data_IF_647967285355
#
_entry.id   IF_647967285355
#
_cell.length_a   1.000
_cell.length_b   1.000
_cell.length_c   1.000
_cell.angle_alpha   90.00
_cell.angle_beta   90.00
_cell.angle_gamma   90.00
#
_symmetry.space_group_name_H-M   'P 1'
#
loop_
_entity.id
_entity.type
_entity.pdbx_description
1 polymer ?
#
# COMPACT_ATOMS: atom_id res chain seq x y z
N UNK A 1 -69.20 2.48 -1.33
CA UNK A 1 -68.10 3.57 -1.22
C UNK A 1 -67.27 3.51 -0.67
N UNK A 2 -66.21 2.38 -0.38
CA UNK A 2 -64.83 2.57 0.13
C UNK A 2 -64.02 3.26 -0.11
N UNK A 3 -63.61 4.67 0.45
CA UNK A 3 -62.66 5.04 0.12
C UNK A 3 -61.19 4.75 0.80
N UNK A 4 -60.00 4.26 -0.23
CA UNK A 4 -58.75 3.63 0.06
C UNK A 4 -57.98 4.54 0.51
N UNK A 5 -57.18 4.66 1.21
CA UNK A 5 -56.30 5.77 1.40
C UNK A 5 -55.23 6.03 0.18
N UNK A 6 -54.43 6.86 -0.32
CA UNK A 6 -53.90 6.92 -0.94
C UNK A 6 -51.87 6.49 -0.46
N UNK A 7 -51.52 5.34 -1.10
CA UNK A 7 -50.46 4.76 -0.89
C UNK A 7 -48.64 5.78 -1.00
N UNK A 8 -48.48 6.01 0.26
CA UNK A 8 -47.76 7.07 0.73
C UNK A 8 -46.40 6.79 -0.57
N UNK A 9 -45.98 7.47 -1.07
CA UNK A 9 -44.23 7.44 -1.76
C UNK A 9 -43.35 6.88 -0.73
N UNK A 10 -42.68 6.17 -0.70
CA UNK A 10 -41.16 6.03 0.20
C UNK A 10 -40.89 7.20 0.16
N UNK A 11 -40.12 8.12 1.23
CA UNK A 11 -39.30 8.75 1.31
C UNK A 11 -37.64 8.21 0.55
N UNK A 12 -37.56 9.44 -0.21
CA UNK A 12 -36.58 9.41 -0.84
C UNK A 12 -35.11 9.23 0.20
N UNK A 13 -34.05 8.00 -0.19
CA UNK A 13 -33.08 7.64 1.29
C UNK A 13 -32.48 9.07 1.31
N UNK A 14 -32.25 9.58 2.62
CA UNK A 14 -31.76 11.25 2.18
C UNK A 14 -29.98 10.53 2.44
N UNK A 15 -29.10 11.05 1.55
CA UNK A 15 -27.74 10.50 1.85
C UNK A 15 -27.27 10.88 2.92
N UNK A 16 -26.63 9.71 3.06
CA UNK A 16 -25.50 9.73 4.82
C UNK A 16 -24.94 11.07 4.95
N UNK A 17 -25.41 11.68 6.24
CA UNK A 17 -24.69 12.83 5.97
C UNK A 17 -22.89 12.81 5.92
N UNK A 18 -22.69 13.26 5.22
CA UNK A 18 -20.89 13.58 5.25
C UNK A 18 -20.91 14.92 5.96
N UNK A 19 -21.13 14.74 7.25
CA UNK A 19 -21.02 16.21 8.24
C UNK A 19 -19.36 16.30 7.55
N UNK A 20 -20.03 18.10 7.12
CA UNK A 20 -18.59 18.94 7.03
C UNK A 20 -17.57 18.65 8.18
N UNK A 21 -17.03 17.88 7.97
CA UNK A 21 -15.45 17.26 8.41
C UNK A 21 -15.00 19.04 8.71
N UNK A 22 -14.67 18.99 9.89
CA UNK A 22 -13.80 20.12 10.26
C UNK A 22 -12.47 20.34 9.55
N UNK A 23 -12.08 21.89 9.57
CA UNK A 23 -10.74 21.83 8.82
C UNK A 23 -9.32 21.35 9.55
N UNK A 24 -10.01 20.55 11.04
CA UNK A 24 -8.53 19.93 11.78
C UNK A 24 -8.98 18.20 11.45
N UNK A 25 -10.08 17.70 10.76
CA UNK A 25 -10.45 16.53 10.41
C UNK A 25 -9.53 16.51 9.29
N UNK A 26 -9.78 17.18 8.09
CA UNK A 26 -9.28 17.40 6.67
C UNK A 26 -7.45 17.38 7.05
N UNK A 27 -7.17 18.15 7.56
CA UNK A 27 -5.91 18.66 8.07
C UNK A 27 -5.26 17.21 8.69
N UNK A 28 -5.73 16.48 9.80
CA UNK A 28 -5.58 15.08 10.33
C UNK A 28 -5.03 14.40 9.01
N UNK A 29 -6.63 13.97 8.25
CA UNK A 29 -6.86 13.11 7.30
C UNK A 29 -5.32 13.57 6.19
N UNK A 30 -4.81 14.51 5.87
CA UNK A 30 -3.85 14.76 4.89
C UNK A 30 -2.42 14.20 5.17
N UNK A 31 -2.48 14.66 7.14
CA UNK A 31 -1.42 14.20 7.71
C UNK A 31 -1.40 12.20 7.50
N UNK A 32 -2.27 12.10 7.62
CA UNK A 32 -2.43 10.56 7.96
C UNK A 32 -2.38 9.99 6.44
N UNK A 33 -2.28 10.47 5.41
CA UNK A 33 -2.60 10.24 4.01
C UNK A 33 -3.09 9.45 3.52
N UNK A 34 -4.74 9.63 4.51
CA UNK A 34 -5.90 9.13 3.98
C UNK A 34 -6.82 9.34 3.33
N UNK A 35 -7.16 8.72 2.25
CA UNK A 35 -7.96 8.65 1.00
C UNK A 35 -8.99 7.65 1.32
N UNK A 36 -10.10 8.17 1.76
CA UNK A 36 -11.42 7.32 1.77
C UNK A 36 -11.99 6.49 0.26
N UNK A 37 -12.15 5.34 -0.31
CA UNK A 37 -12.41 4.60 -1.32
C UNK A 37 -14.12 4.80 -1.33
N UNK A 38 -15.21 5.56 -2.40
CA UNK A 38 -15.73 5.25 -2.48
C UNK A 38 -16.51 3.40 -2.50
N UNK A 39 -17.57 3.73 -2.05
CA UNK A 39 -18.83 1.76 -2.01
C UNK A 39 -18.57 1.84 -3.19
N UNK A 40 -18.17 2.80 -4.49
CA UNK A 40 -19.07 2.42 -5.79
C UNK A 40 -17.64 1.38 -6.35
N UNK A 41 -16.17 2.50 -6.05
CA UNK A 41 -14.65 1.89 -6.48
C UNK A 41 -14.67 0.86 -5.81
N UNK A 42 -15.27 0.80 -4.49
CA UNK A 42 -14.40 -0.83 -3.89
C UNK A 42 -15.58 -1.54 -4.10
N UNK A 43 -16.93 -1.74 -4.38
CA UNK A 43 -17.82 -2.35 -4.89
C UNK A 43 -17.43 -2.96 -6.66
N UNK A 44 -16.77 -1.89 -7.26
CA UNK A 44 -16.14 -2.25 -8.44
C UNK A 44 -14.73 -4.06 -8.03
N UNK A 45 -14.22 -3.59 -7.19
CA UNK A 45 -12.70 -3.81 -7.23
C UNK A 45 -13.46 -5.56 -6.30
N UNK A 46 -14.25 -5.95 -5.67
CA UNK A 46 -14.89 -6.41 -5.27
C UNK A 46 -15.27 -7.39 -6.32
N UNK A 47 -16.19 -7.15 -7.51
CA UNK A 47 -16.44 -7.73 -8.31
C UNK A 47 -16.08 -8.22 -9.36
N UNK A 48 -15.31 -7.33 -9.52
CA UNK A 48 -13.51 -7.83 -10.09
C UNK A 48 -12.84 -8.99 -9.69
N UNK A 49 -12.39 -9.21 -8.39
CA UNK A 49 -12.14 -10.07 -7.97
C UNK A 49 -12.84 -11.24 -7.87
N UNK A 50 -14.04 -11.34 -7.55
CA UNK A 50 -14.90 -12.61 -8.22
C UNK A 50 -14.96 -12.81 -9.62
N UNK A 51 -14.95 -12.39 -10.27
CA UNK A 51 -14.67 -12.59 -11.99
C UNK A 51 -13.10 -12.82 -12.35
N UNK A 52 -12.18 -12.56 -11.15
CA UNK A 52 -10.62 -13.35 -12.07
C UNK A 52 -10.57 -14.81 -10.73
N UNK A 53 -11.09 -14.68 -9.66
CA UNK A 53 -11.95 -16.29 -8.89
C UNK A 53 -12.44 -17.07 -9.95
N UNK A 54 -13.30 -16.34 -11.11
CA UNK A 54 -13.89 -17.96 -11.78
C UNK A 54 -15.52 -17.30 -10.84
N UNK A 55 -15.74 -17.59 -9.77
CA UNK A 55 -16.86 -17.64 -9.18
C UNK A 55 -17.18 -16.99 -7.85
N UNK A 56 -17.94 -17.14 -6.87
CA UNK A 56 -17.85 -16.84 -5.52
C UNK A 56 -17.13 -16.98 -4.47
N UNK A 57 -16.42 -16.17 -3.65
CA UNK A 57 -15.81 -16.86 -2.78
C UNK A 57 -16.11 -17.61 -1.65
N UNK A 58 -15.12 -18.89 -0.99
CA UNK A 58 -15.78 -19.81 -0.39
C UNK A 58 -16.30 -18.93 1.07
N UNK A 59 -16.98 -19.35 1.81
CA UNK A 59 -17.42 -19.10 3.19
C UNK A 59 -16.46 -18.71 4.16
N UNK A 60 -15.51 -19.83 3.89
CA UNK A 60 -14.11 -19.80 4.54
C UNK A 60 -12.82 -18.90 4.67
N UNK A 61 -13.25 -17.75 3.38
CA UNK A 61 -12.44 -16.93 2.56
C UNK A 61 -11.96 -16.30 4.16
N UNK A 62 -10.84 -15.94 4.11
CA UNK A 62 -10.06 -14.88 4.81
C UNK A 62 -9.90 -13.37 4.38
N UNK A 63 -10.05 -12.67 5.06
CA UNK A 63 -10.23 -11.12 3.99
C UNK A 63 -9.55 -9.98 4.88
N UNK A 64 -8.55 -9.36 4.27
CA UNK A 64 -7.70 -8.25 5.29
C UNK A 64 -7.43 -6.87 4.32
N UNK A 65 -7.70 -5.78 4.93
CA UNK A 65 -7.18 -4.54 4.72
C UNK A 65 -6.73 -4.05 5.55
N UNK A 66 -5.12 -3.76 5.63
CA UNK A 66 -4.12 -3.49 6.39
C UNK A 66 -4.39 -1.89 6.69
N UNK A 67 -5.28 -1.45 5.62
CA UNK A 67 -5.46 -0.04 6.31
C UNK A 67 -6.83 0.57 5.66
N UNK A 68 -7.74 0.12 6.18
CA UNK A 68 -9.32 -0.67 6.46
C UNK A 68 -10.29 1.12 6.65
N UNK A 69 -9.53 1.91 7.19
CA UNK A 69 -10.33 3.30 7.22
C UNK A 69 -11.67 3.13 7.77
N UNK A 70 -12.69 3.07 7.14
CA UNK A 70 -14.35 2.95 7.76
C UNK A 70 -14.50 1.54 7.18
N UNK A 71 -13.58 0.79 6.78
CA UNK A 71 -13.91 -0.70 6.63
C UNK A 71 -14.86 -0.97 5.50
N UNK A 72 -15.08 -0.12 3.99
CA UNK A 72 -15.41 -0.29 2.85
C UNK A 72 -15.29 -1.35 2.20
N UNK A 73 -14.18 -1.72 2.11
CA UNK A 73 -14.14 -3.15 1.61
C UNK A 73 -14.11 -4.47 1.99
N UNK A 74 -13.84 -4.15 3.74
CA UNK A 74 -14.79 -5.44 4.19
C UNK A 74 -15.91 -5.36 4.46
N UNK A 75 -16.66 -4.26 4.44
CA UNK A 75 -18.21 -4.20 4.52
C UNK A 75 -18.54 -4.96 2.87
N UNK A 76 -18.01 -4.58 2.07
CA UNK A 76 -18.51 -5.12 0.73
C UNK A 76 -18.36 -6.62 0.23
N UNK A 77 -17.17 -7.01 0.94
CA UNK A 77 -16.58 -8.47 1.15
C UNK A 77 -17.94 -9.07 2.32
N UNK A 78 -18.41 -8.75 3.33
CA UNK A 78 -19.45 -8.90 3.62
C UNK A 78 -21.13 -9.09 2.56
N UNK A 79 -21.27 -7.55 2.82
CA UNK A 79 -22.51 -7.67 2.08
C UNK A 79 -22.77 -8.41 0.39
N UNK A 80 -22.03 -8.13 -0.28
CA UNK A 80 -21.75 -8.70 -1.47
C UNK A 80 -20.99 -9.92 -1.55
N UNK A 81 -19.76 -10.45 -0.97
CA UNK A 81 -19.49 -11.57 -1.14
C UNK A 81 -20.49 -12.74 -0.13
N UNK A 82 -21.15 -12.09 0.45
CA UNK A 82 -21.81 -13.36 1.43
C UNK A 82 -20.59 -13.72 2.40
N UNK A 83 -19.56 -12.92 2.84
CA UNK A 83 -18.42 -13.72 3.42
C UNK A 83 -18.75 -13.51 5.31
N UNK A 84 -18.18 -14.38 5.97
CA UNK A 84 -18.78 -14.23 7.50
C UNK A 84 -18.18 -12.78 7.89
N UNK A 85 -18.86 -12.00 8.82
CA UNK A 85 -17.74 -10.92 9.80
C UNK A 85 -16.62 -11.50 10.67
N UNK A 86 -16.34 -12.87 10.81
CA UNK A 86 -15.47 -12.95 11.76
C UNK A 86 -14.01 -13.41 10.73
N UNK A 87 -14.41 -13.66 9.48
CA UNK A 87 -13.50 -13.88 8.64
C UNK A 87 -12.69 -12.44 7.97
N UNK A 88 -13.20 -11.63 8.26
CA UNK A 88 -12.73 -10.56 7.97
C UNK A 88 -12.00 -9.45 9.07
N UNK A 89 -10.67 -9.14 8.58
CA UNK A 89 -9.75 -8.24 9.19
C UNK A 89 -9.66 -6.93 8.75
N UNK A 90 -9.10 -5.96 9.89
CA UNK A 90 -9.29 -5.20 8.73
C UNK A 90 -7.56 -4.36 10.51
N UNK A 91 -6.99 -3.25 9.85
CA UNK A 91 -6.28 -2.03 10.92
C UNK A 91 -6.37 -1.02 10.10
N UNK A 92 -6.49 0.08 11.22
CA UNK A 92 -5.67 1.47 11.22
C UNK A 92 -5.87 2.10 12.23
N UNK A 93 -4.36 3.23 11.66
CA UNK A 93 -3.68 3.58 12.51
C UNK A 93 -5.01 4.75 13.10
N UNK A 94 -5.84 5.31 13.03
CA UNK A 94 -6.84 6.10 13.54
C UNK A 94 -8.59 5.49 14.31
N UNK A 95 -7.40 5.54 15.79
CA UNK A 95 -8.22 4.81 16.97
C UNK A 95 -9.95 5.76 16.80
N UNK A 96 -10.10 6.75 16.21
CA UNK A 96 -11.32 7.76 16.27
C UNK A 96 -11.86 7.01 15.11
N UNK A 97 -11.88 6.00 14.34
CA UNK A 97 -12.33 4.66 13.54
C UNK A 97 -13.51 3.79 14.71
N UNK A 98 -12.83 4.00 15.77
CA UNK A 98 -13.65 2.34 16.52
C UNK A 98 -14.86 2.33 16.43
N UNK A 99 -15.33 3.60 16.72
CA UNK A 99 -16.88 4.21 16.88
C UNK A 99 -17.58 3.60 15.73
N UNK A 100 -17.07 4.04 14.53
CA UNK A 100 -17.71 3.88 13.69
C UNK A 100 -17.97 2.35 13.33
N UNK A 101 -16.80 1.57 13.16
CA UNK A 101 -16.89 0.06 13.19
C UNK A 101 -17.99 -0.38 14.18
N UNK A 102 -17.69 -0.19 15.70
CA UNK A 102 -18.88 -0.52 16.37
C UNK A 102 -20.21 -0.51 16.31
N UNK A 103 -20.55 0.78 15.38
CA UNK A 103 -22.44 0.75 15.22
C UNK A 103 -22.46 0.59 13.87
N UNK A 104 -21.34 -0.16 12.98
CA UNK A 104 -21.98 -0.41 11.87
C UNK A 104 -22.30 -2.37 11.97
N UNK A 105 -23.62 -2.14 11.52
CA UNK A 105 -24.72 -3.21 11.39
C UNK A 105 -23.37 -4.45 10.47
N UNK A 106 -22.78 -4.36 9.59
CA UNK A 106 -21.93 -5.04 8.06
C UNK A 106 -20.68 -5.07 8.93
N UNK A 107 -19.84 -4.62 9.54
CA UNK A 107 -18.75 -4.94 9.78
C UNK A 107 -18.96 -5.56 12.04
N UNK A 108 -20.62 -5.98 12.32
CA UNK A 108 -20.17 -6.25 13.80
C UNK A 108 -19.70 -7.94 13.47
N UNK A 109 -18.72 -8.03 14.71
CA UNK A 109 -18.20 -9.44 14.43
C UNK A 109 -17.00 -9.39 13.88
N UNK A 110 -16.49 -8.68 12.89
CA UNK A 110 -15.23 -8.34 12.25
C UNK A 110 -14.15 -8.30 13.12
N UNK A 111 -12.87 -8.47 12.41
CA UNK A 111 -11.67 -8.36 13.45
C UNK A 111 -11.24 -7.22 13.36
N UNK A 112 -11.65 -5.85 13.66
CA UNK A 112 -10.93 -4.34 13.12
C UNK A 112 -10.41 -4.21 14.75
N UNK A 113 -9.32 -3.80 14.16
CA UNK A 113 -8.56 -3.19 15.48
C UNK A 113 -7.88 -1.64 14.92
N UNK A 114 -7.95 -0.94 16.10
CA UNK A 114 -7.00 0.45 16.19
C UNK A 114 -4.97 -0.23 16.02
N UNK A 115 -4.75 0.20 15.18
CA UNK A 115 -2.91 -0.06 15.41
C UNK A 115 -2.57 -0.38 13.57
N UNK A 116 -1.45 -0.46 14.17
CA UNK A 116 -0.10 -0.13 12.56
C UNK A 116 -0.88 -1.11 12.02
N UNK A 117 -1.21 -1.16 10.20
CA UNK A 117 -1.28 -2.21 9.44
C UNK A 117 0.00 -3.27 8.89
N UNK A 118 1.30 -2.24 9.29
CA UNK A 118 2.37 -2.73 8.58
C UNK A 118 3.03 -3.39 9.53
N UNK A 119 2.32 -3.86 10.90
CA UNK A 119 2.88 -4.85 11.69
C UNK A 119 2.26 -5.79 12.40
N UNK A 120 1.93 -7.03 12.20
CA UNK A 120 1.81 -8.89 12.43
C UNK A 120 1.03 -8.53 13.71
N UNK A 121 -0.17 -8.86 14.31
CA UNK A 121 -1.03 -8.96 15.54
C UNK A 121 -1.66 -10.71 15.77
N UNK A 122 -0.53 -11.47 15.95
CA UNK A 122 -0.93 -12.96 15.61
C UNK A 122 -2.02 -13.19 16.96
N UNK A 123 -2.33 -12.83 18.20
CA UNK A 123 -3.36 -12.55 19.15
C UNK A 123 -4.78 -12.20 18.71
N UNK A 124 -4.70 -11.94 17.13
CA UNK A 124 -5.71 -11.43 16.69
C UNK A 124 -5.78 -11.94 15.76
N UNK A 125 -4.85 -13.13 15.11
CA UNK A 125 -4.82 -13.42 14.05
C UNK A 125 -4.33 -12.38 12.91
N UNK A 126 -3.55 -11.55 12.43
CA UNK A 126 -3.19 -10.54 11.70
C UNK A 126 -1.43 -11.33 11.74
N UNK A 127 -1.17 -12.12 10.34
CA UNK A 127 -0.02 -12.43 10.02
C UNK A 127 0.20 -12.73 8.99
N UNK A 128 1.80 -12.45 8.41
CA UNK A 128 1.84 -12.28 7.03
C UNK A 128 2.04 -14.04 6.57
N UNK A 129 1.25 -14.21 5.26
CA UNK A 129 0.69 -15.60 4.28
C UNK A 129 -0.58 -15.97 5.03
N UNK A 130 -1.32 -15.17 5.71
CA UNK A 130 -2.76 -15.91 6.77
C UNK A 130 -4.08 -15.85 5.66
N UNK A 131 -4.24 -14.76 4.58
CA UNK A 131 -4.99 -13.94 3.96
C UNK A 131 -4.72 -15.04 2.72
N UNK A 132 -6.87 -15.09 2.27
CA UNK A 132 -6.77 -15.54 0.75
C UNK A 132 -7.23 -14.38 0.03
N UNK A 133 -7.69 -12.79 0.45
CA UNK A 133 -7.73 -11.93 -0.12
C UNK A 133 -7.24 -10.75 1.03
N UNK A 134 -6.16 -9.88 0.57
CA UNK A 134 -5.75 -8.87 0.47
C UNK A 134 -6.12 -7.44 -0.05
N UNK A 135 -7.22 -6.87 0.43
CA UNK A 135 -7.57 -5.72 -0.67
C UNK A 135 -7.96 -4.37 -0.22
N UNK A 136 -7.81 -3.26 0.01
CA UNK A 136 -7.59 -1.81 -0.02
C UNK A 136 -6.85 -0.77 -0.67
N UNK A 137 -7.31 0.33 -0.21
CA UNK A 137 -6.24 1.33 -0.72
C UNK A 137 -5.58 2.01 0.41
N UNK A 138 -4.44 1.60 0.31
CA UNK A 138 -3.11 2.02 1.72
C UNK A 138 -2.93 3.94 1.41
N UNK A 139 -2.42 4.03 2.52
CA UNK A 139 -2.01 5.47 2.53
C UNK A 139 -1.10 6.20 1.60
N UNK A 140 -1.22 7.29 0.58
CA UNK A 140 -0.34 7.95 -0.39
C UNK A 140 -0.16 8.79 0.12
N UNK A 141 1.26 9.48 0.40
CA UNK A 141 2.42 10.45 0.74
C UNK A 141 1.91 10.49 2.15
N UNK A 142 1.36 11.91 3.00
CA UNK A 142 1.48 12.25 4.56
C UNK A 142 3.09 12.24 5.06
N UNK A 143 2.95 11.94 6.17
CA UNK A 143 4.29 11.82 7.66
C UNK A 143 5.21 10.52 6.74
N UNK A 144 4.21 9.43 6.30
CA UNK A 144 5.09 8.34 6.13
C UNK A 144 5.43 7.44 7.17
N UNK A 145 6.77 7.10 7.10
CA UNK A 145 7.82 6.84 8.04
C UNK A 145 8.66 7.21 8.78
N UNK A 146 8.31 8.86 8.70
CA UNK A 146 9.23 10.32 9.57
C UNK A 146 9.68 10.00 10.87
N UNK A 147 8.04 9.48 11.22
CA UNK A 147 8.30 9.35 13.02
C UNK A 147 9.44 8.53 13.17
N UNK A 148 9.74 7.54 12.37
CA UNK A 148 11.18 6.44 13.10
C UNK A 148 11.84 7.49 13.30
N UNK A 149 12.11 8.78 12.66
CA UNK A 149 13.05 9.56 13.04
C UNK A 149 13.47 10.63 14.51
N UNK A 150 12.32 10.23 15.10
CA UNK A 150 12.20 10.74 16.49
C UNK A 150 12.65 9.24 17.35
N UNK A 151 13.33 8.09 17.02
CA UNK A 151 13.90 7.10 18.13
C UNK A 151 15.38 7.51 17.77
N UNK A 152 15.94 8.93 16.27
CA UNK A 152 17.27 9.10 16.69
C UNK A 152 17.26 10.30 17.68
N UNK A 153 16.25 10.96 18.27
CA UNK A 153 16.21 12.07 18.72
C UNK A 153 16.72 11.67 20.66
N UNK A 154 17.89 12.42 20.84
CA UNK A 154 18.10 12.06 21.96
C UNK A 154 17.00 12.78 23.18
N UNK A 155 16.43 12.41 24.24
CA UNK A 155 15.90 13.04 25.03
C UNK A 155 16.38 14.69 25.64
N UNK A 156 17.70 14.93 25.36
CA UNK A 156 18.47 16.00 26.14
C UNK A 156 19.46 17.11 25.75
N UNK A 157 19.60 16.39 23.99
CA UNK A 157 20.26 17.57 23.05
C UNK A 157 19.65 18.24 22.05
N UNK A 158 18.35 17.48 21.65
CA UNK A 158 17.64 18.47 20.43
C UNK A 158 18.42 19.84 20.53
N UNK A 159 19.50 20.02 19.65
CA UNK A 159 19.89 21.92 19.47
C UNK A 159 18.92 21.97 18.17
N UNK A 160 19.17 23.32 18.08
CA UNK A 160 17.98 23.81 17.26
C UNK A 160 18.96 24.06 15.68
N UNK A 161 20.05 23.60 15.75
CA UNK A 161 21.02 24.05 14.88
C UNK A 161 21.53 22.89 13.47
N UNK A 162 20.87 21.92 13.74
CA UNK A 162 20.97 20.70 13.17
C UNK A 162 19.83 20.16 11.98
N UNK A 163 19.13 21.14 11.69
CA UNK A 163 17.57 21.22 11.21
C UNK A 163 17.58 21.69 9.52
N UNK A 164 18.92 22.04 9.37
CA UNK A 164 19.47 22.76 8.30
C UNK A 164 19.82 21.76 6.88
N UNK A 165 19.45 20.47 7.29
CA UNK A 165 19.92 19.73 6.47
C UNK A 165 19.09 19.15 5.38
N UNK A 166 17.71 19.26 5.72
CA UNK A 166 16.63 18.27 4.62
C UNK A 166 15.74 19.91 4.28
N UNK A 167 16.59 20.67 3.86
CA UNK A 167 15.52 21.64 3.16
C UNK A 167 15.46 21.27 1.58
N UNK A 168 14.61 20.44 1.17
CA UNK A 168 14.33 20.36 -0.15
C UNK A 168 12.46 20.55 -0.07
N UNK A 169 12.54 21.43 -1.45
CA UNK A 169 11.68 22.45 -1.62
C UNK A 169 10.39 22.65 -1.50
N UNK A 170 9.92 21.66 -0.86
CA UNK A 170 8.25 21.38 -0.57
C UNK A 170 7.84 21.44 0.86
N UNK A 171 8.72 22.27 1.92
CA UNK A 171 7.95 22.15 3.54
C UNK A 171 8.28 24.24 3.51
N UNK A 172 7.49 24.31 2.83
CA UNK A 172 7.64 25.97 3.19
C UNK A 172 6.00 25.91 3.81
N UNK A 173 5.93 26.16 5.36
CA UNK A 173 5.19 26.91 5.85
C UNK A 173 5.16 26.28 7.44
N UNK A 174 5.63 27.31 8.56
CA UNK A 174 5.91 27.21 9.87
C UNK A 174 6.67 26.23 10.45
N UNK A 175 6.98 27.13 11.83
CA UNK A 175 8.20 26.12 12.40
C UNK A 175 7.88 24.88 13.34
N UNK A 176 8.61 23.89 12.70
CA UNK A 176 8.01 22.52 13.32
C UNK A 176 7.72 22.79 14.70
N UNK A 177 6.02 22.16 15.23
CA UNK A 177 6.64 21.82 16.29
C UNK A 177 7.41 20.99 17.23
N UNK A 178 8.12 21.76 18.10
CA UNK A 178 9.03 21.21 19.75
C UNK A 178 8.19 19.41 19.45
N UNK A 179 8.84 18.29 19.14
CA UNK A 179 8.39 17.35 19.01
C UNK A 179 8.25 16.50 20.89
N UNK A 180 7.35 16.74 21.11
CA UNK A 180 7.26 15.78 22.50
C UNK A 180 8.16 15.19 22.60
N UNK A 181 8.76 14.81 24.02
CA UNK A 181 9.10 13.47 24.14
C UNK A 181 8.29 11.93 24.12
N UNK A 182 9.21 10.85 23.47
CA UNK A 182 8.44 9.48 23.33
C UNK A 182 8.03 9.06 24.34
N UNK A 183 7.01 8.47 24.64
CA UNK A 183 5.99 7.88 25.46
C UNK A 183 7.05 6.16 25.39
N UNK A 184 6.98 5.57 26.45
CA UNK A 184 7.61 4.44 26.60
C UNK A 184 7.22 3.34 25.47
N UNK A 185 5.69 3.73 25.76
CA UNK A 185 4.64 2.74 24.63
C UNK A 185 5.07 3.08 23.47
N UNK A 186 4.99 4.18 23.10
CA UNK A 186 5.39 5.00 21.71
C UNK A 186 6.65 4.58 21.37
N UNK A 187 7.62 4.45 21.90
CA UNK A 187 9.12 4.15 21.64
C UNK A 187 9.30 2.65 21.20
N UNK A 188 8.33 1.73 21.76
CA UNK A 188 8.48 0.48 22.09
C UNK A 188 7.73 0.14 20.20
N UNK A 189 6.86 0.72 20.08
CA UNK A 189 5.91 0.87 19.00
C UNK A 189 6.65 0.76 17.63
N UNK A 190 7.06 2.35 17.72
CA UNK A 190 8.21 2.44 16.65
C UNK A 190 9.90 1.53 16.25
N UNK A 191 10.53 0.83 17.49
CA UNK A 191 11.18 0.12 17.65
C UNK A 191 10.89 -1.25 16.86
N UNK A 192 9.46 -1.74 17.16
CA UNK A 192 8.99 -2.60 16.48
C UNK A 192 8.67 -2.67 15.53
N UNK A 193 8.05 -1.54 15.20
CA UNK A 193 8.12 -1.16 13.61
C UNK A 193 9.56 -1.34 12.89
N UNK A 194 10.86 -0.72 13.03
CA UNK A 194 12.18 -0.87 12.59
C UNK A 194 12.35 -2.54 12.21
N UNK A 195 11.81 -3.19 13.53
CA UNK A 195 12.31 -4.74 13.52
C UNK A 195 11.50 -4.91 12.36
N UNK A 196 10.44 -4.92 12.19
CA UNK A 196 9.16 -5.83 11.10
C UNK A 196 9.83 -5.08 9.86
N UNK A 197 9.77 -3.78 10.00
CA UNK A 197 10.72 -2.87 8.19
C UNK A 197 12.10 -3.59 7.82
N UNK A 198 12.82 -3.56 9.13
CA UNK A 198 14.15 -4.49 8.84
C UNK A 198 14.07 -5.52 7.49
N UNK A 199 13.13 -6.62 7.79
CA UNK A 199 12.78 -7.75 6.86
C UNK A 199 12.45 -7.41 5.71
N UNK A 200 11.53 -6.02 4.97
CA UNK A 200 11.85 -5.67 4.11
C UNK A 200 12.45 -5.02 2.99
N UNK A 201 12.15 -6.01 1.72
CA UNK A 201 13.12 -5.44 0.64
C UNK A 201 12.77 -4.27 0.23
N UNK A 202 11.69 -3.28 -0.16
CA UNK A 202 11.40 -2.46 -0.78
C UNK A 202 12.50 -1.27 -0.57
N UNK A 203 12.89 -1.14 0.90
CA UNK A 203 13.82 0.44 1.21
C UNK A 203 14.96 0.01 0.86
N UNK A 204 15.47 -1.17 0.51
CA UNK A 204 16.67 -1.55 -0.13
C UNK A 204 16.84 -1.39 -1.40
N UNK A 205 16.14 -2.11 -2.42
CA UNK A 205 16.15 -1.75 -3.82
C UNK A 205 15.75 -0.23 -4.26
N UNK A 206 15.38 0.74 -3.24
CA UNK A 206 15.12 2.25 -3.69
C UNK A 206 16.70 2.60 -3.56
N UNK A 207 17.32 1.97 -2.75
CA UNK A 207 18.84 2.27 -2.61
C UNK A 207 19.61 2.04 -4.22
N UNK A 208 19.05 1.15 -4.32
CA UNK A 208 20.04 0.47 -5.83
C UNK A 208 20.05 1.59 -6.90
N UNK A 209 18.88 2.65 -6.82
CA UNK A 209 18.38 3.60 -7.77
C UNK A 209 18.98 4.67 -8.18
N UNK A 210 18.72 5.07 -6.73
CA UNK A 210 19.54 6.89 -6.12
C UNK A 210 21.13 6.83 -7.03
N UNK A 211 21.50 6.00 -7.73
CA UNK A 211 22.83 5.74 -8.02
C UNK A 211 23.04 5.79 -9.39
N UNK A 212 21.70 5.64 -10.09
CA UNK A 212 22.26 5.70 -11.92
C UNK A 212 22.23 7.20 -12.06
N UNK A 213 23.15 7.55 -12.50
CA UNK A 213 23.68 8.87 -13.49
C UNK A 213 22.90 9.33 -14.06
N UNK A 214 22.04 10.54 -14.43
CA UNK A 214 21.58 11.33 -15.20
C UNK A 214 22.40 10.57 -16.53
N UNK A 215 21.48 10.27 -17.17
CA UNK A 215 22.27 10.22 -18.74
C UNK A 215 22.11 11.55 -19.31
N UNK A 216 23.11 12.21 -19.14
CA UNK A 216 23.56 13.47 -19.54
C UNK A 216 25.31 13.65 -19.85
N UNK A 217 25.38 13.82 -21.04
CA UNK A 217 26.57 13.67 -21.99
C UNK A 217 27.60 13.96 -21.23
N UNK A 218 28.84 12.65 -21.76
CA UNK A 218 30.36 12.95 -20.77
C UNK A 218 30.80 13.84 -21.98
N UNK A 219 31.04 15.11 -21.21
CA UNK A 219 32.05 16.05 -21.04
C UNK A 219 32.63 16.26 -19.92
N UNK A 220 33.11 15.08 -19.61
CA UNK A 220 34.10 15.87 -17.86
C UNK A 220 35.18 15.08 -17.98
N UNK A 221 36.31 15.67 -18.23
CA UNK A 221 37.80 15.83 -17.90
C UNK A 221 38.26 14.57 -16.78
N UNK A 222 39.35 14.15 -17.30
CA UNK A 222 39.87 12.38 -16.68
C UNK A 222 40.18 12.82 -15.35
N UNK A 223 38.99 12.60 -14.30
CA UNK A 223 39.56 12.20 -12.49
C UNK A 223 38.79 10.90 -12.56
N UNK A 224 39.89 9.59 -12.21
CA UNK A 224 39.50 8.66 -12.27
C UNK A 224 38.54 8.10 -11.04
N UNK A 225 37.87 8.90 -10.48
CA UNK A 225 36.89 8.71 -9.10
C UNK A 225 35.58 8.37 -9.36
N UNK A 226 35.09 8.17 -10.79
CA UNK A 226 34.40 8.38 -11.67
C UNK A 226 33.93 6.93 -12.61
N UNK A 227 34.54 6.06 -12.62
CA UNK A 227 34.55 5.05 -13.54
C UNK A 227 33.32 4.39 -13.65
N UNK A 228 32.80 4.01 -14.57
CA UNK A 228 31.42 2.86 -14.37
C UNK A 228 31.52 1.48 -13.18
N UNK A 229 33.01 1.42 -13.51
CA UNK A 229 33.18 -0.13 -12.60
C UNK A 229 33.39 0.83 -11.02
N UNK A 230 34.10 1.64 -10.65
CA UNK A 230 33.63 2.11 -9.48
C UNK A 230 32.47 2.56 -9.14
N UNK A 231 31.64 2.66 -9.74
CA UNK A 231 30.02 3.26 -9.29
C UNK A 231 29.90 1.94 -9.00
N UNK A 232 29.80 0.67 -9.73
CA UNK A 232 28.95 -0.90 -9.99
C UNK A 232 29.78 -1.32 -8.31
N UNK A 233 31.07 -0.89 -7.87
CA UNK A 233 31.33 -1.50 -6.95
C UNK A 233 30.86 -0.57 -5.55
N UNK A 234 30.40 0.36 -5.87
CA UNK A 234 29.99 1.43 -5.24
C UNK A 234 28.51 0.77 -4.29
N UNK A 235 27.91 0.64 -5.53
CA UNK A 235 26.38 -0.10 -5.49
C UNK A 235 26.17 -1.30 -4.85
N UNK A 236 27.34 -2.10 -5.11
CA UNK A 236 27.26 -3.77 -4.38
C UNK A 236 27.48 -3.07 -2.65
N UNK A 237 28.40 -2.46 -2.73
CA UNK A 237 29.13 -2.44 -1.50
C UNK A 237 27.68 -1.64 -0.43
N UNK A 238 27.03 -1.00 -0.95
CA UNK A 238 25.62 -0.34 -0.20
C UNK A 238 25.00 -1.10 -0.33
N UNK A 239 24.28 -2.21 -0.89
CA UNK A 239 23.40 -2.92 -0.92
C UNK A 239 23.56 -3.76 0.07
N UNK A 240 25.52 -4.63 -0.10
CA UNK A 240 25.86 -5.06 1.19
C UNK A 240 26.02 -4.46 2.73
N UNK A 241 25.97 -3.26 2.55
CA UNK A 241 25.84 -2.41 3.68
C UNK A 241 24.21 -3.15 4.35
N UNK A 242 23.47 -2.57 3.37
CA UNK A 242 21.69 -2.73 4.66
C UNK A 242 21.40 -3.50 4.19
N UNK A 243 21.82 -4.99 3.64
CA UNK A 243 21.61 -6.13 3.75
C UNK A 243 22.17 -6.97 5.10
N UNK A 244 23.34 -6.61 6.06
CA UNK A 244 24.07 -6.53 6.80
C UNK A 244 23.22 -5.93 8.40
N UNK A 245 22.63 -4.73 8.20
CA UNK A 245 21.91 -4.04 8.75
C UNK A 245 20.32 -4.58 8.81
N UNK A 246 20.26 -5.05 8.02
CA UNK A 246 19.00 -5.52 8.59
C UNK A 246 19.22 -6.91 9.15
N UNK A 247 20.16 -7.99 8.67
CA UNK A 247 20.14 -9.00 9.17
C UNK A 247 20.95 -8.97 10.87
N UNK A 248 21.45 -7.90 11.15
CA UNK A 248 21.85 -7.54 12.60
C UNK A 248 20.73 -7.17 13.28
N UNK A 249 19.46 -6.32 12.57
CA UNK A 249 18.39 -5.60 13.55
C UNK A 249 16.97 -7.00 13.24
N UNK A 250 16.93 -7.80 12.43
CA UNK A 250 16.65 -9.22 12.55
C UNK A 250 16.81 -10.12 13.39
N UNK A 251 18.15 -10.34 14.14
CA UNK A 251 18.54 -10.67 14.85
C UNK A 251 18.82 -10.19 16.41
N UNK A 252 18.52 -8.85 16.31
CA UNK A 252 18.55 -8.14 17.77
C UNK A 252 17.81 -9.34 18.76
N UNK A 253 17.89 -8.96 20.32
CA UNK A 253 17.38 -9.85 20.87
C UNK A 253 16.33 -8.75 20.94
N UNK A 254 14.74 -9.57 21.02
CA UNK A 254 13.33 -9.31 21.12
C UNK A 254 13.31 -8.21 22.43
N UNK A 255 13.86 -9.00 23.81
CA UNK A 255 13.88 -8.35 25.09
C UNK A 255 14.82 -7.13 25.24
N UNK A 256 15.78 -6.80 24.58
CA UNK A 256 16.48 -5.60 24.61
C UNK A 256 15.98 -4.73 23.53
N UNK A 257 16.27 -3.56 23.90
CA UNK A 257 16.03 -2.22 22.93
C UNK A 257 17.30 -2.35 21.75
N UNK A 258 16.91 -1.72 20.79
CA UNK A 258 17.88 -1.40 19.78
C UNK A 258 18.62 -0.20 20.07
N UNK A 259 19.83 -0.76 19.86
CA UNK A 259 21.07 0.20 20.01
C UNK A 259 21.11 0.94 18.93
N UNK A 260 20.61 2.65 19.38
CA UNK A 260 20.54 3.53 18.30
C UNK A 260 22.13 4.31 18.58
N UNK A 261 23.03 3.82 19.19
CA UNK A 261 24.44 4.50 18.81
C UNK A 261 25.62 3.81 17.80
N UNK A 262 24.73 2.89 17.29
CA UNK A 262 25.22 1.63 16.20
C UNK A 262 24.86 2.64 14.92
N UNK A 263 26.12 3.28 13.97
CA UNK A 263 25.82 3.35 12.67
C UNK A 263 24.85 2.83 11.84
N UNK A 264 24.53 1.59 12.08
CA UNK A 264 24.14 0.91 10.71
C UNK A 264 22.44 1.16 11.45
N UNK A 265 22.50 0.63 12.64
CA UNK A 265 20.64 1.19 13.04
C UNK A 265 20.29 2.33 12.54
N UNK A 266 21.34 3.60 13.39
CA UNK A 266 20.42 4.64 12.72
C UNK A 266 20.48 4.99 11.22
N UNK A 267 21.04 4.41 10.19
CA UNK A 267 21.04 4.88 8.76
C UNK A 267 19.93 3.81 8.46
N UNK A 268 19.58 2.45 8.88
CA UNK A 268 18.73 1.80 8.53
C UNK A 268 17.47 2.84 9.05
N UNK A 269 16.88 3.25 10.13
CA UNK A 269 16.37 4.50 10.78
C UNK A 269 15.64 5.16 9.27
N UNK A 270 16.89 6.20 9.03
CA UNK A 270 16.73 7.31 8.32
C UNK A 270 16.32 6.97 6.63
N UNK A 271 17.08 5.65 6.34
CA UNK A 271 16.33 4.94 4.77
C UNK A 271 14.78 4.86 5.29
N UNK A 272 14.40 3.73 6.48
CA UNK A 272 13.06 3.68 6.24
C UNK A 272 11.92 5.12 6.52
N UNK A 273 13.11 5.86 7.40
CA UNK A 273 11.95 6.79 6.96
C UNK A 273 12.07 7.66 6.25
N UNK A 274 12.57 7.52 4.89
CA UNK A 274 12.51 8.32 3.47
C UNK A 274 11.86 7.54 2.58
N UNK A 275 11.45 5.93 2.54
CA UNK A 275 10.89 5.00 2.27
C UNK A 275 9.22 5.60 1.81
N UNK A 276 9.04 5.37 0.56
CA UNK A 276 7.35 6.07 0.59
C UNK A 276 6.66 4.88 1.09
N UNK A 277 5.74 5.73 1.81
CA UNK A 277 4.60 4.76 2.60
C UNK A 277 3.99 3.73 1.58
N UNK A 278 3.41 4.07 0.78
CA UNK A 278 2.53 3.55 -0.50
C UNK A 278 3.76 1.94 -0.92
N UNK A 279 4.81 2.71 -1.01
CA UNK A 279 5.81 0.88 -1.85
C UNK A 279 6.05 0.16 -0.27
N UNK A 280 6.09 0.88 0.59
CA UNK A 280 5.75 -0.08 2.18
C UNK A 280 4.54 -1.03 2.04
N UNK A 281 3.94 -0.09 2.01
CA UNK A 281 2.45 -0.96 1.80
C UNK A 281 2.20 -1.82 1.22
N UNK A 282 2.57 -1.56 -0.13
CA UNK A 282 2.63 -2.09 -1.49
C UNK A 282 3.07 -3.85 -0.96
N UNK A 283 4.18 -3.91 -0.11
CA UNK A 283 5.01 -4.69 0.17
C UNK A 283 4.43 -5.86 1.20
N UNK A 284 3.74 -5.05 1.98
CA UNK A 284 2.84 -5.57 3.20
C UNK A 284 1.84 -6.09 2.42
N UNK A 285 1.14 -5.91 1.71
CA UNK A 285 -0.15 -6.37 0.91
C UNK A 285 0.40 -8.12 0.20
N UNK A 286 1.39 -8.17 -0.51
CA UNK A 286 1.88 -9.17 -0.96
C UNK A 286 2.56 -10.45 0.27
N UNK A 287 3.05 -9.73 1.22
CA UNK A 287 3.21 -10.77 2.84
C UNK A 287 2.11 -10.82 3.38
N UNK A 288 1.29 -9.91 3.42
CA UNK A 288 -0.26 -10.79 3.89
C UNK A 288 -0.86 -11.69 3.08
N UNK A 289 -0.86 -11.87 1.99
CA UNK A 289 -1.51 -12.61 1.00
C UNK A 289 -0.83 -13.71 1.42
N UNK A 290 -1.33 -15.35 1.63
CA UNK A 290 -0.96 -16.46 1.46
C UNK A 290 -0.32 -16.73 0.17
N UNK A 291 0.46 -17.70 -0.32
CA UNK A 291 0.69 -18.36 -1.44
C UNK A 291 -0.73 -18.74 -2.32
N UNK A 292 -0.72 -18.57 -3.56
CA UNK A 292 -1.81 -18.44 -4.19
C UNK A 292 -2.90 -17.35 -3.75
N UNK A 293 -2.86 -16.66 -3.14
CA UNK A 293 -3.88 -15.82 -2.51
C UNK A 293 -3.72 -14.39 -3.74
N UNK A 294 -5.29 -14.02 -3.54
CA UNK A 294 -5.44 -12.44 -4.40
C UNK A 294 -4.98 -10.90 -3.72
N UNK A 295 -4.47 -10.47 -4.16
CA UNK A 295 -4.48 -9.00 -4.01
C UNK A 295 -5.20 -8.30 -4.59
N UNK A 296 -5.77 -7.23 -4.37
CA UNK A 296 -6.35 -5.65 -5.09
C UNK A 296 -5.98 -4.91 -4.23
N UNK A 297 -5.37 -3.85 -4.78
CA UNK A 297 -4.23 -2.86 -3.96
C UNK A 297 -4.48 -1.51 -4.91
N UNK A 298 -5.21 -0.52 -4.02
CA UNK A 298 -4.96 1.09 -5.11
C UNK A 298 -3.53 1.72 -4.70
N UNK A 299 -2.79 1.93 -5.96
CA UNK A 299 -1.37 2.39 -6.38
C UNK A 299 -1.82 3.80 -7.18
N UNK A 300 -1.24 4.68 -6.75
CA UNK A 300 -0.81 6.03 -7.32
C UNK A 300 0.58 5.39 -8.69
N UNK A 301 0.12 5.96 -9.50
CA UNK A 301 1.39 6.03 -10.82
C UNK A 301 2.43 5.94 -10.26
N UNK A 302 2.95 6.25 -9.53
CA UNK A 302 4.52 6.02 -9.31
C UNK A 302 4.74 4.46 -9.45
N UNK A 303 3.92 3.59 -8.32
CA UNK A 303 3.99 1.99 -8.65
C UNK A 303 4.61 1.65 -9.89
N UNK A 304 3.32 2.44 -10.55
CA UNK A 304 3.13 1.44 -11.82
C UNK A 304 4.15 2.40 -12.85
N UNK A 305 4.22 2.86 -13.39
CA UNK A 305 5.20 4.02 -14.41
C UNK A 305 6.32 4.60 -13.81
N UNK A 306 6.67 4.60 -12.57
CA UNK A 306 8.26 5.29 -12.28
C UNK A 306 9.21 4.47 -12.36
N UNK A 307 10.11 5.21 -13.30
CA UNK A 307 11.71 4.37 -13.88
C UNK A 307 12.42 4.10 -12.27
N UNK A 308 12.14 5.03 -10.92
CA UNK A 308 12.98 5.25 -9.77
C UNK A 308 12.53 3.75 -9.22
N UNK A 309 11.75 3.14 -9.26
CA UNK A 309 10.73 1.94 -8.36
C UNK A 309 10.82 0.75 -9.97
N UNK A 310 11.53 1.06 -10.59
CA UNK A 310 12.03 -0.50 -11.57
C UNK A 310 12.24 -1.48 -10.84
N UNK A 311 13.02 -1.58 -10.13
CA UNK A 311 13.88 -2.66 -9.10
C UNK A 311 12.51 -3.21 -8.11
N UNK A 312 11.63 -2.26 -7.99
CA UNK A 312 10.88 -2.79 -6.67
C UNK A 312 9.97 -3.78 -7.80
N UNK A 313 9.18 -2.89 -8.73
CA UNK A 313 8.50 -3.63 -9.47
C UNK A 313 8.75 -4.82 -10.01
N UNK A 314 9.89 -5.36 -10.34
CA UNK A 314 10.64 -6.42 -10.61
C UNK A 314 10.57 -7.43 -9.58
N UNK A 315 10.59 -7.40 -8.44
CA UNK A 315 10.36 -7.82 -6.88
C UNK A 315 8.93 -7.93 -6.99
N UNK A 316 8.37 -7.46 -6.90
CA UNK A 316 6.62 -7.38 -6.95
C UNK A 316 6.84 -8.74 -8.24
N UNK A 317 7.10 -8.61 -9.31
CA UNK A 317 6.69 -9.75 -9.98
C UNK A 317 7.22 -11.17 -9.63
N UNK A 318 8.41 -10.82 -8.82
CA UNK A 318 8.98 -12.04 -8.53
C UNK A 318 8.24 -12.99 -7.52
N UNK A 319 6.99 -11.76 -6.56
CA UNK A 319 6.72 -12.18 -5.99
C UNK A 319 5.13 -12.97 -5.74
N UNK A 320 4.87 -12.09 -7.22
CA UNK A 320 2.98 -12.14 -7.81
C UNK A 320 2.99 -12.30 -9.01
N UNK A 321 2.17 -12.88 -9.33
CA UNK A 321 1.17 -12.96 -11.23
C UNK A 321 0.59 -11.87 -10.72
N UNK A 322 1.04 -10.88 -11.87
CA UNK A 322 -0.24 -9.37 -12.12
C UNK A 322 -0.88 -10.13 -13.36
N UNK A 323 -1.95 -9.92 -12.79
CA UNK A 323 -3.73 -10.95 -13.16
C UNK A 323 -4.33 -9.59 -14.15
N UNK A 324 -4.53 -8.20 -13.80
CA UNK A 324 -4.70 -6.88 -14.54
C UNK A 324 -4.50 -5.65 -13.77
N UNK A 325 -4.10 -4.85 -14.31
CA UNK A 325 -4.37 -3.38 -13.61
C UNK A 325 -5.25 -2.08 -14.69
N UNK A 326 -6.04 -1.47 -13.57
CA UNK A 326 -6.96 -1.21 -14.34
C UNK A 326 -6.92 0.63 -13.86
N UNK A 327 -6.25 1.48 -14.44
CA UNK A 327 -6.54 2.85 -14.32
C UNK A 327 -7.63 3.60 -13.85
N UNK A 328 -7.91 4.38 -12.89
CA UNK A 328 -9.02 4.69 -12.23
C UNK A 328 -9.22 6.38 -12.59
N UNK A 329 -10.45 6.62 -13.35
CA UNK A 329 -10.68 8.04 -13.60
C UNK A 329 -10.10 9.08 -12.54
N UNK A 330 -8.97 10.19 -13.18
CA UNK A 330 -8.76 11.48 -12.37
C UNK A 330 -9.97 12.32 -11.55
N UNK A 331 -9.30 12.50 -10.76
CA UNK A 331 -10.24 13.22 -9.54
C UNK A 331 -11.66 12.00 -9.17
N UNK A 332 -11.74 10.72 -8.98
CA UNK A 332 -12.42 9.93 -8.48
C UNK A 332 -12.30 9.70 -7.21
N UNK A 333 -11.14 10.32 -6.22
CA UNK A 333 -10.53 10.31 -5.06
C UNK A 333 -11.12 12.05 -4.63
N UNK A 334 -11.54 13.17 -5.81
CA UNK A 334 -11.99 14.53 -5.16
C UNK A 334 -12.54 14.69 -3.83
N UNK A 335 -13.32 14.06 -3.37
CA UNK A 335 -14.34 14.72 -2.14
C UNK A 335 -12.97 14.33 -1.15
N UNK A 336 -11.86 13.70 -1.27
CA UNK A 336 -11.03 13.52 -0.71
C UNK A 336 -9.85 14.63 -0.47
N UNK A 337 -9.43 15.51 -1.48
CA UNK A 337 -8.69 16.57 -1.66
C UNK A 337 -7.45 15.86 -2.82
N UNK A 338 -7.39 14.45 -2.97
CA UNK A 338 -6.46 14.14 -3.95
C UNK A 338 -6.67 14.20 -5.41
N UNK A 339 -5.87 14.54 -6.37
CA UNK A 339 -5.46 14.30 -7.50
C UNK A 339 -4.38 14.01 -7.90
N UNK A 340 -3.73 12.91 -7.00
CA UNK A 340 -3.14 11.32 -7.89
C UNK A 340 -4.05 10.81 -8.76
N UNK A 341 -2.95 10.56 -9.70
CA UNK A 341 -3.55 9.21 -10.92
C UNK A 341 -3.01 8.06 -9.83
N UNK A 342 -4.12 7.34 -9.96
CA UNK A 342 -4.01 5.71 -9.50
C UNK A 342 -4.48 4.78 -10.28
N UNK A 343 -3.77 3.83 -10.00
CA UNK A 343 -4.62 2.02 -10.57
C UNK A 343 -4.57 1.49 -9.20
N UNK A 344 -5.70 0.23 -9.83
CA UNK A 344 -6.25 -0.79 -9.15
C UNK A 344 -5.08 -1.94 -9.83
N UNK A 345 -4.56 -2.40 -9.06
CA UNK A 345 -3.44 -3.54 -9.22
C UNK A 345 -4.26 -4.84 -8.92
N UNK A 346 -4.56 -5.59 -9.50
CA UNK A 346 -5.03 -7.19 -9.06
C UNK A 346 -3.62 -7.78 -9.41
N UNK A 347 -3.37 -8.98 -8.57
CA UNK A 347 -2.03 -10.20 -8.71
C UNK A 347 -3.00 -11.67 -7.56
N UNK A 348 -1.54 -12.31 -7.96
CA UNK A 348 -2.07 -13.75 -7.52
C UNK A 348 -0.95 -13.78 -6.79
N UNK A 349 -0.48 -14.19 -5.63
CA UNK A 349 0.59 -14.25 -4.67
C UNK A 349 1.38 -15.54 -5.04
N UNK A 350 2.58 -15.61 -5.26
CA UNK A 350 3.02 -16.58 -6.30
C UNK A 350 3.11 -17.81 -5.25
N UNK A 351 3.23 -19.18 -5.64
CA UNK A 351 3.35 -20.44 -4.43
C UNK A 351 4.70 -19.94 -3.97
N UNK A 352 5.59 -20.21 -5.07
CA UNK A 352 6.87 -20.49 -5.32
C UNK A 352 7.36 -18.96 -5.55
N UNK A 353 8.31 -17.83 -5.20
CA UNK A 353 9.00 -16.98 -5.34
C UNK A 353 9.32 -17.57 -6.91
N UNK A 354 9.97 -16.26 -7.55
CA UNK A 354 10.85 -16.60 -9.31
C UNK A 354 12.56 -16.40 -8.55
N UNK A 355 13.09 -17.42 -9.08
CA UNK A 355 14.49 -17.81 -8.52
C UNK A 355 15.12 -16.49 -8.43
N UNK A 356 16.34 -15.92 -7.81
CA UNK A 356 17.32 -14.63 -8.10
C UNK A 356 17.84 -14.13 -9.65
N UNK A 357 17.77 -13.36 -10.02
CA UNK A 357 18.07 -12.92 -11.51
C UNK A 357 17.07 -13.83 -12.41
N UNK A 358 15.68 -13.62 -12.20
CA UNK A 358 14.95 -14.35 -12.92
C UNK A 358 14.49 -13.37 -14.14
N UNK A 359 15.07 -11.93 -13.88
CA UNK A 359 15.00 -10.92 -14.71
C UNK A 359 15.95 -10.25 -15.47
N UNK A 360 17.07 -10.90 -15.60
CA UNK A 360 17.99 -10.84 -16.50
C UNK A 360 17.50 -11.32 -17.54
N UNK A 361 18.64 -10.36 -18.97
CA UNK A 361 18.41 -10.68 -20.19
C UNK A 361 18.36 -11.89 -20.51
N UNK A 362 19.25 -13.21 -20.12
CA UNK A 362 19.42 -14.25 -20.56
C UNK A 362 18.56 -15.55 -19.77
N UNK A 363 17.79 -14.62 -18.95
CA UNK A 363 16.34 -15.71 -18.29
C UNK A 363 15.15 -15.35 -19.09
N UNK A 364 15.17 -13.77 -19.47
CA UNK A 364 13.89 -13.80 -20.52
C UNK A 364 14.08 -13.97 -21.84
N UNK A 365 15.55 -14.37 -22.16
CA UNK A 365 15.59 -14.74 -23.52
C UNK A 365 15.55 -16.34 -23.36
N UNK A 366 15.15 -17.00 -22.85
CA UNK A 366 14.75 -18.24 -22.19
C UNK A 366 13.36 -18.23 -21.68
N UNK A 367 12.31 -17.38 -21.92
CA UNK A 367 10.81 -18.11 -21.21
C UNK A 367 10.05 -17.89 -22.86
N UNK A 368 9.23 -18.80 -22.49
CA UNK A 368 8.48 -19.46 -23.79
C UNK A 368 7.35 -18.20 -24.27
N UNK A 369 7.49 -17.90 -25.72
CA UNK A 369 6.72 -16.63 -26.12
C UNK A 369 5.23 -16.59 -25.71
N UNK A 370 4.81 -17.60 -25.18
CA UNK A 370 3.36 -17.80 -24.22
C UNK A 370 3.54 -16.74 -23.05
N UNK A 371 3.15 -15.31 -23.17
CA UNK A 371 3.26 -14.62 -22.30
C UNK A 371 1.37 -14.81 -21.56
N UNK A 372 1.13 -14.83 -20.70
CA UNK A 372 0.41 -15.08 -19.67
C UNK A 372 -0.68 -13.59 -19.78
N UNK A 373 -1.82 -13.60 -20.36
CA UNK A 373 -2.17 -11.77 -20.80
C UNK A 373 -2.71 -11.24 -19.65
N UNK A 374 -2.65 -10.24 -19.32
CA UNK A 374 -2.75 -8.74 -18.65
C UNK A 374 -3.68 -8.10 -18.47
N UNK A 375 -4.94 -8.40 -18.39
CA UNK A 375 -6.27 -6.85 -18.79
C UNK A 375 -5.43 -5.94 -17.94
N UNK A 376 -5.48 -5.05 -19.12
CA UNK A 376 -5.01 -3.78 -19.12
C UNK A 376 -6.26 -2.35 -20.00
N UNK A 377 -6.64 -1.85 -18.75
CA UNK A 377 -7.30 -1.09 -18.93
C UNK A 377 -7.51 0.86 -18.31
N UNK A 378 -7.35 1.49 -19.51
CA UNK A 378 -7.18 2.96 -19.10
C UNK A 378 -8.22 3.78 -19.57
N UNK A 379 -9.08 4.77 -18.79
CA UNK A 379 -10.08 5.44 -19.19
C UNK A 379 -9.58 6.15 -20.22
N UNK A 380 -11.00 6.59 -21.17
CA UNK A 380 -10.50 7.79 -22.18
C UNK A 380 -11.81 9.26 -21.71
N UNK A 381 -10.80 9.97 -20.90
CA UNK A 381 -12.11 10.84 -20.78
C UNK A 381 -12.38 12.04 -21.45
N UNK A 382 -12.20 11.71 -23.37
CA UNK A 382 -13.20 12.14 -24.15
C UNK A 382 -14.31 11.66 -25.11
N UNK A 383 -14.13 10.80 -23.94
CA UNK A 383 -15.33 10.04 -24.63
C UNK A 383 -16.85 10.77 -24.23
N UNK A 384 -18.08 10.90 -25.38
CA UNK A 384 -19.17 11.83 -25.24
C UNK A 384 -20.10 10.92 -23.67
N UNK A 385 -20.75 11.00 -22.37
CA UNK A 385 -21.04 10.77 -22.05
C UNK A 385 -20.42 9.94 -21.03
N UNK A 386 -19.39 10.56 -20.62
CA UNK A 386 -17.59 9.97 -19.88
C UNK A 386 -18.26 10.16 -18.17
N UNK A 387 -18.61 8.91 -17.52
CA UNK A 387 -18.81 8.87 -15.91
C UNK A 387 -17.87 7.71 -15.30
N UNK A 388 -18.11 8.26 -13.78
CA UNK A 388 -17.07 7.41 -13.05
C UNK A 388 -17.50 5.70 -12.98
N UNK A 389 -19.23 5.87 -13.03
CA UNK A 389 -19.84 4.91 -12.86
C UNK A 389 -20.02 3.94 -14.08
N UNK A 390 -20.03 4.82 -14.91
CA UNK A 390 -20.66 4.07 -16.73
C UNK A 390 -18.98 3.13 -17.46
N UNK A 391 -17.97 3.65 -16.08
CA UNK A 391 -16.49 3.53 -16.46
C UNK A 391 -16.22 2.26 -16.29
N UNK A 392 -16.25 2.25 -14.73
CA UNK A 392 -16.13 0.63 -13.97
C UNK A 392 -17.39 -0.31 -14.22
N UNK A 393 -18.35 0.14 -14.62
CA UNK A 393 -19.32 -0.67 -15.06
C UNK A 393 -18.53 -1.48 -16.67
N UNK A 394 -18.64 -0.60 -17.30
CA UNK A 394 -18.06 -1.06 -18.84
C UNK A 394 -16.48 -1.98 -18.51
N UNK A 395 -15.83 -1.72 -17.62
CA UNK A 395 -14.73 -2.61 -17.14
C UNK A 395 -15.05 -3.59 -17.11
N UNK A 396 -15.87 -3.93 -15.86
CA UNK A 396 -16.65 -5.17 -15.43
C UNK A 396 -17.32 -6.02 -16.82
N UNK A 397 -17.73 -5.31 -17.50
CA UNK A 397 -18.34 -5.94 -18.51
C UNK A 397 -17.67 -6.51 -19.45
N UNK A 398 -16.14 -5.91 -19.92
CA UNK A 398 -15.08 -6.32 -20.54
C UNK A 398 -14.66 -7.65 -19.74
N UNK A 399 -14.65 -7.19 -18.78
CA UNK A 399 -13.62 -8.31 -18.06
C UNK A 399 -14.59 -9.36 -17.53
N UNK A 400 -15.74 -9.65 -17.62
CA UNK A 400 -16.34 -10.85 -17.89
C UNK A 400 -16.63 -11.60 -18.71
N UNK A 401 -16.80 -11.02 -20.00
CA UNK A 401 -16.49 -11.53 -21.48
C UNK A 401 -15.38 -12.16 -21.60
N UNK A 402 -14.43 -11.46 -21.41
CA UNK A 402 -12.82 -11.81 -21.68
C UNK A 402 -12.25 -12.78 -20.65
N UNK A 403 -13.27 -13.31 -19.72
CA UNK A 403 -12.45 -13.75 -18.16
C UNK A 403 -11.92 -15.19 -19.04
N UNK A 404 -12.49 -16.10 -19.94
CA UNK A 404 -12.00 -17.30 -20.04
C UNK A 404 -10.54 -16.93 -20.89
N UNK A 405 -10.44 -15.92 -21.65
CA UNK A 405 -9.19 -15.79 -22.17
C UNK A 405 -7.99 -14.87 -21.09
N UNK A 406 -8.45 -14.52 -19.79
CA UNK A 406 -6.97 -13.79 -18.77
C UNK A 406 -7.48 -14.65 -17.52
N UNK A 407 -8.07 -15.27 -17.12
CA UNK A 407 -7.98 -16.28 -16.22
C UNK A 407 -8.93 -17.48 -16.39
N UNK A 408 -8.45 -18.51 -17.11
CA UNK A 408 -9.12 -19.53 -17.71
C UNK A 408 -8.65 -20.49 -16.25
N UNK A 409 -10.03 -21.15 -16.07
CA UNK A 409 -10.12 -22.14 -14.33
C UNK A 409 -8.98 -22.96 -14.88
N UNK A 410 -8.10 -23.34 -13.54
CA UNK A 410 -7.05 -24.03 -13.61
C UNK A 410 -7.85 -25.51 -14.24
N UNK A 411 -7.15 -25.65 -14.88
CA UNK A 411 -7.05 -27.42 -15.56
C UNK A 411 -6.95 -28.21 -14.97
#
# INVERSE_FOLDING_TARGET
MTDTPPKSKPAPCRPSSIAAATVTDLERRRELGQFFTSPEVAGFIWDLLEVIYGRRFPSSTRVIDPACGEGVFLRLAHERGGLPAGNLFGADIDATLVAGWQHDPLLRGANLHPGNGLLDEPARGIEEGAFDVVAGNPPFSGRGLRDLLRLLEEPETARPEEQDFFDDACLKEGPAPAWAPLSRQARAELERLVRTLSRYSCWRLEAETEFEAPDGEADAAPGELFAPAALADRRRLTAGVYEQAARLIARWPLDRPLDFSRPEVRDTIRRLASTAIEVVFTERFVRLAKPGGLIAVIVPESIVASDRLGPFRIWLLGKMDLLASVSLPPKIFTGVGANAKTSVVFARRRVQDQPDGWYSREALDRLPEEDDPIFMVAPRLDARGFSHASYLERVLADARRERDRFWPDPT
#
